data_IF_840815779138
#
_entry.id   IF_840815779138
#
_cell.length_a   1.000
_cell.length_b   1.000
_cell.length_c   1.000
_cell.angle_alpha   90.00
_cell.angle_beta   90.00
_cell.angle_gamma   90.00
#
_symmetry.space_group_name_H-M   'P 1'
#
loop_
_entity.id
_entity.type
_entity.pdbx_description
1 polymer ?
#
# COMPACT_ATOMS: atom_id res chain seq x y z
N UNK A 1 -4.60 -7.66 17.22
CA UNK A 1 -4.21 -8.12 16.33
C UNK A 1 -3.88 -7.53 15.07
N UNK A 2 -2.38 -7.94 15.35
CA UNK A 2 -1.77 -7.03 14.02
C UNK A 2 -1.56 -7.56 12.31
N UNK A 3 -2.31 -6.65 11.96
CA UNK A 3 -2.11 -7.15 10.26
C UNK A 3 -0.79 -7.66 9.76
N UNK A 4 -0.43 -8.59 9.45
CA UNK A 4 0.65 -9.46 8.83
C UNK A 4 0.94 -8.30 7.54
N UNK A 5 1.84 -8.59 7.14
CA UNK A 5 2.57 -7.87 5.55
C UNK A 5 1.70 -8.63 4.73
N UNK A 6 1.17 -10.26 5.14
CA UNK A 6 0.24 -11.03 3.94
C UNK A 6 -0.58 -10.64 3.86
N UNK A 7 -1.40 -9.94 4.91
CA UNK A 7 -2.99 -9.73 4.94
C UNK A 7 -2.84 -8.12 3.93
N UNK A 8 -1.53 -7.54 3.37
CA UNK A 8 -1.91 -6.26 2.67
C UNK A 8 -2.17 -6.35 1.52
N UNK A 9 -2.29 -7.69 0.82
CA UNK A 9 -2.80 -8.09 -0.50
C UNK A 9 -4.52 -8.57 -0.10
N UNK A 10 -4.83 -8.89 0.83
CA UNK A 10 -6.39 -8.94 1.02
C UNK A 10 -6.71 -7.70 1.57
N UNK A 11 -5.88 -6.65 2.04
CA UNK A 11 -6.63 -5.22 2.29
C UNK A 11 -6.66 -4.45 1.36
N UNK A 12 -5.70 -4.92 0.03
CA UNK A 12 -5.88 -3.85 -1.46
C UNK A 12 -6.98 -4.46 -1.64
N UNK A 13 -7.36 -6.10 -1.69
CA UNK A 13 -8.31 -6.48 -3.05
C UNK A 13 -9.91 -5.97 -2.10
N UNK A 14 -9.53 -6.18 -0.84
CA UNK A 14 -10.78 -5.98 0.02
C UNK A 14 -11.20 -5.11 1.03
N UNK A 15 -10.98 -4.17 1.17
CA UNK A 15 -10.26 -3.06 1.89
C UNK A 15 -12.02 -2.44 3.22
N UNK A 16 -12.64 -3.00 2.04
CA UNK A 16 -14.13 -2.50 2.90
C UNK A 16 -14.34 -3.76 4.07
N UNK A 17 -14.08 -4.60 3.91
CA UNK A 17 -13.94 -5.97 5.06
C UNK A 17 -13.06 -5.22 5.99
N UNK A 18 -12.28 -4.32 6.30
CA UNK A 18 -11.07 -3.78 7.25
C UNK A 18 -11.64 -2.85 7.26
N UNK A 19 -12.58 -2.27 7.14
CA UNK A 19 -13.39 -1.08 7.22
C UNK A 19 -12.43 0.45 6.10
N UNK A 20 -12.02 -0.03 5.94
CA UNK A 20 -11.12 0.89 4.82
C UNK A 20 -11.33 1.63 3.88
N UNK A 21 -11.27 3.09 3.68
CA UNK A 21 -11.96 3.52 2.49
C UNK A 21 -11.16 3.71 1.04
N UNK A 22 -11.58 3.54 0.15
CA UNK A 22 -10.57 3.54 -0.88
C UNK A 22 -10.47 5.41 -1.43
N UNK A 23 -9.19 6.32 -1.64
CA UNK A 23 -9.29 7.16 -2.68
C UNK A 23 -8.60 6.99 -3.88
N UNK A 24 -9.45 7.10 -5.03
CA UNK A 24 -8.52 7.39 -6.23
C UNK A 24 -8.25 8.94 -6.61
N UNK A 25 -6.45 8.92 -6.80
CA UNK A 25 -5.89 9.83 -7.01
C UNK A 25 -5.00 9.96 -8.72
N UNK A 26 -5.40 10.97 -9.73
CA UNK A 26 -4.82 10.40 -11.11
C UNK A 26 -3.45 10.63 -11.50
N UNK A 27 -2.52 11.56 -9.75
CA UNK A 27 -1.57 11.79 -10.03
C UNK A 27 -0.64 11.05 -9.30
N UNK A 28 0.15 9.74 -10.12
CA UNK A 28 1.56 9.04 -9.61
C UNK A 28 2.44 9.54 -9.53
N UNK A 29 2.99 9.86 -8.43
CA UNK A 29 4.54 10.21 -7.62
C UNK A 29 5.36 8.70 -8.12
N UNK A 30 6.20 9.52 -9.53
CA UNK A 30 7.31 8.52 -9.87
C UNK A 30 7.99 7.91 -8.98
N UNK A 31 8.54 8.75 -8.24
CA UNK A 31 10.07 9.04 -7.52
C UNK A 31 9.35 7.91 -6.20
N UNK A 32 8.76 7.50 -5.49
CA UNK A 32 7.97 6.64 -4.65
C UNK A 32 8.18 5.37 -5.39
N UNK A 33 7.14 4.97 -6.59
CA UNK A 33 7.15 3.82 -7.23
C UNK A 33 8.66 3.14 -7.34
N UNK A 34 9.65 4.17 -7.45
CA UNK A 34 11.37 3.58 -7.91
C UNK A 34 11.86 3.33 -6.66
N UNK A 35 11.61 4.72 -5.09
CA UNK A 35 12.36 3.97 -4.33
C UNK A 35 11.01 3.09 -3.06
N UNK A 36 10.39 2.40 -3.43
CA UNK A 36 9.61 1.22 -2.74
C UNK A 36 10.12 -0.04 -3.61
N UNK A 37 10.40 -0.20 -5.03
CA UNK A 37 11.07 -1.40 -5.60
C UNK A 37 12.22 -1.57 -4.79
N UNK A 38 13.21 -0.65 -4.68
CA UNK A 38 14.79 -0.29 -4.27
C UNK A 38 14.70 -0.81 -3.05
N UNK A 39 13.96 -0.56 -1.98
CA UNK A 39 14.28 -0.45 -0.77
C UNK A 39 13.22 -1.22 -0.30
N UNK A 40 11.63 -1.92 -0.87
CA UNK A 40 10.99 -2.09 0.14
C UNK A 40 11.06 -3.94 -0.10
N UNK A 41 10.35 -4.46 0.83
CA UNK A 41 10.16 -5.87 0.64
C UNK A 41 9.43 -6.61 -0.23
N UNK A 42 9.91 -7.30 -1.23
CA UNK A 42 9.30 -8.13 -1.62
C UNK A 42 8.89 -9.18 -1.54
N UNK A 43 7.10 -9.10 -1.79
CA UNK A 43 5.86 -10.36 -1.00
C UNK A 43 5.05 -10.78 -2.07
N UNK A 44 5.63 -11.99 -3.02
CA UNK A 44 4.38 -12.14 -3.89
C UNK A 44 4.75 -11.31 -5.38
N UNK A 45 3.98 -10.78 -5.81
CA UNK A 45 4.26 -9.41 -6.80
C UNK A 45 3.85 -8.30 -6.54
N UNK A 46 4.00 -8.04 -4.99
CA UNK A 46 3.89 -6.89 -4.20
C UNK A 46 4.90 -5.88 -3.67
N UNK A 47 5.76 -4.89 -4.25
CA UNK A 47 6.52 -4.32 -3.17
C UNK A 47 6.12 -3.35 -2.17
N UNK A 48 6.51 -3.47 -1.02
CA UNK A 48 5.78 -3.10 0.21
C UNK A 48 6.93 -2.13 0.99
N UNK A 49 7.29 -1.04 1.26
CA UNK A 49 7.16 -0.10 2.22
C UNK A 49 6.35 0.21 3.13
N UNK A 50 6.88 0.04 4.50
CA UNK A 50 6.09 0.48 5.70
C UNK A 50 6.91 1.35 6.52
N UNK A 51 6.11 2.22 7.04
CA UNK A 51 6.26 3.43 7.55
C UNK A 51 5.75 3.58 9.00
N UNK A 52 6.48 2.59 10.04
CA UNK A 52 5.40 2.64 11.50
C UNK A 52 5.33 2.95 12.08
N UNK A 53 5.74 4.75 11.76
CA UNK A 53 5.94 5.86 12.35
C UNK A 53 4.82 6.75 12.09
N UNK A 54 4.59 6.56 11.10
CA UNK A 54 3.47 7.19 10.46
C UNK A 54 2.49 6.20 10.26
N UNK A 55 2.40 5.25 10.22
CA UNK A 55 1.30 3.92 9.89
C UNK A 55 0.98 4.11 8.86
N UNK A 56 2.11 4.07 7.95
CA UNK A 56 1.40 4.34 6.48
C UNK A 56 2.52 2.79 5.35
N UNK A 57 1.93 2.29 4.70
CA UNK A 57 2.63 1.63 3.53
C UNK A 57 2.30 1.86 2.48
N UNK A 58 3.07 1.90 1.46
CA UNK A 58 3.60 2.18 0.13
C UNK A 58 3.39 0.82 -0.23
N UNK A 59 2.89 0.63 -1.24
CA UNK A 59 2.54 -0.59 -1.73
C UNK A 59 2.62 -0.56 -3.39
N UNK A 60 3.15 -1.38 -4.23
CA UNK A 60 3.68 -1.08 -5.93
C UNK A 60 3.26 -2.69 -5.90
N UNK A 61 2.63 -2.95 -7.10
CA UNK A 61 1.93 -3.73 -8.20
C UNK A 61 3.50 -3.87 -9.01
N UNK A 62 3.65 -5.02 -9.86
CA UNK A 62 4.44 -5.43 -10.93
C UNK A 62 3.98 -4.41 -11.87
N UNK A 63 3.03 -4.51 -12.37
CA UNK A 63 1.75 -3.74 -13.29
C UNK A 63 2.84 -1.94 -12.67
N UNK A 64 3.30 -1.95 -11.91
CA UNK A 64 3.47 -0.50 -11.74
C UNK A 64 2.27 0.31 -11.62
N UNK A 65 1.13 -0.07 -10.33
CA UNK A 65 0.10 0.66 -9.96
C UNK A 65 1.04 0.59 -8.76
N UNK A 66 1.03 1.84 -7.84
CA UNK A 66 0.91 2.28 -6.70
C UNK A 66 -0.70 2.34 -5.72
N UNK A 67 -0.62 1.79 -4.64
CA UNK A 67 -1.56 2.04 -3.35
C UNK A 67 -0.55 2.51 -2.20
N UNK A 68 -1.25 3.43 -1.46
CA UNK A 68 -0.71 3.72 -0.13
C UNK A 68 -1.84 3.98 0.80
N UNK A 69 -1.59 2.76 1.94
CA UNK A 69 -2.50 2.35 2.69
C UNK A 69 -1.82 3.23 4.02
N UNK A 70 -3.26 4.11 4.61
CA UNK A 70 -2.84 5.11 5.64
C UNK A 70 -3.56 3.84 6.94
N UNK A 71 -3.40 3.23 7.91
CA UNK A 71 -3.68 2.28 9.18
C UNK A 71 -4.32 3.19 10.11
N UNK A 72 -3.95 4.67 10.08
CA UNK A 72 -4.55 5.45 11.54
C UNK A 72 -6.11 6.02 11.02
N UNK A 73 -6.01 6.53 9.37
CA UNK A 73 -6.61 6.77 9.02
C UNK A 73 -8.15 6.05 8.48
N UNK A 74 -7.42 4.45 7.78
CA UNK A 74 -8.06 3.38 7.53
C UNK A 74 -8.61 4.11 5.82
N UNK A 75 -7.21 4.13 4.95
CA UNK A 75 -7.68 5.12 3.65
C UNK A 75 -6.71 4.24 2.87
N UNK A 76 -7.06 3.80 1.68
CA UNK A 76 -6.23 2.88 0.82
C UNK A 76 -6.64 4.45 -0.39
N UNK A 77 -5.05 4.88 -0.70
CA UNK A 77 -5.24 5.65 -1.71
C UNK A 77 -4.65 5.16 -2.77
N UNK A 78 -5.24 4.50 -3.74
CA UNK A 78 -4.51 4.37 -5.26
C UNK A 78 -4.18 5.42 -6.34
N UNK A 79 -3.63 5.22 -7.09
CA UNK A 79 -2.65 5.85 -8.22
C UNK A 79 -2.66 5.28 -9.58
#
# INVERSE_FOLDING_TARGET
>A
MGLALSDIKDLIETPQKFGFKIERKKRKPRDLVDKVKENGIRIDNLWIECDRENGECVVVDDSNKLFIINFNNKIIIMF
#
